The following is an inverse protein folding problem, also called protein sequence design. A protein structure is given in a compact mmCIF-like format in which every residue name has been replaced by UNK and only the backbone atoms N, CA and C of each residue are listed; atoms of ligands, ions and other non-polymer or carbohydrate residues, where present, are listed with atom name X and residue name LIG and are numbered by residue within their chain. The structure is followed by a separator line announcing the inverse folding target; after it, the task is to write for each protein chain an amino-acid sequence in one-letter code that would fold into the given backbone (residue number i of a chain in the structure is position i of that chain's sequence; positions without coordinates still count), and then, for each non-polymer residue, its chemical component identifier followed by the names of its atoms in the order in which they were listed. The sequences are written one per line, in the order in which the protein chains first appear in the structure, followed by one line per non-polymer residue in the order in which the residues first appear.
data_IF_395527011194
#
_entry.id   IF_395527011194
#
_cell.length_a   1.000
_cell.length_b   1.000
_cell.length_c   1.000
_cell.angle_alpha   90.00
_cell.angle_beta   90.00
_cell.angle_gamma   90.00
#
_symmetry.space_group_name_H-M   'P 1'
#
loop_
_entity.id
_entity.type
_entity.pdbx_description
1 polymer ?
#
# COMPACT_ATOMS: atom_id res chain seq x y z
N UNK A 1 -13.77 3.95 0.22
CA UNK A 1 -14.12 5.04 -0.63
C UNK A 1 -14.76 6.33 0.64
N UNK A 2 -14.18 7.57 0.63
CA UNK A 2 -13.35 8.22 0.48
C UNK A 2 -12.90 8.51 1.98
N UNK A 3 -11.59 8.75 1.36
CA UNK A 3 -10.52 9.36 2.76
C UNK A 3 -9.34 10.67 1.96
N UNK A 4 -10.02 12.06 2.05
CA UNK A 4 -9.17 13.09 1.60
C UNK A 4 -8.47 13.18 3.18
N UNK A 5 -7.24 13.16 2.81
CA UNK A 5 -6.49 14.17 4.15
C UNK A 5 -4.72 14.16 3.42
N UNK A 6 -4.46 15.00 3.55
CA UNK A 6 -2.94 15.50 3.76
C UNK A 6 -2.05 14.66 2.75
N UNK A 7 -1.44 15.57 1.69
CA UNK A 7 0.05 15.15 0.74
C UNK A 7 -0.39 13.62 -0.14
N UNK A 8 -1.17 13.18 -0.49
CA UNK A 8 -1.36 12.00 -1.13
C UNK A 8 -1.05 11.61 -2.36
N UNK A 9 -0.51 11.68 -3.02
CA UNK A 9 -0.63 11.14 -4.61
C UNK A 9 -1.61 9.91 -4.48
N UNK A 10 -2.80 9.95 -4.96
CA UNK A 10 -3.69 8.92 -5.30
C UNK A 10 -3.18 8.31 -6.10
N UNK A 11 -2.70 7.26 -6.63
CA UNK A 11 -2.47 6.76 -7.46
C UNK A 11 -3.52 5.63 -7.70
N UNK A 12 -4.78 6.27 -8.57
CA UNK A 12 -5.76 5.61 -9.63
C UNK A 12 -5.07 5.15 -10.58
N UNK A 13 -6.04 3.84 -11.15
CA UNK A 13 -5.86 2.75 -12.23
C UNK A 13 -5.55 4.08 -13.59
N UNK A 14 -6.19 5.40 -13.50
CA UNK A 14 -5.86 6.04 -14.78
C UNK A 14 -4.54 6.93 -15.19
N UNK A 15 -3.40 6.58 -14.23
CA UNK A 15 -2.22 7.31 -14.56
C UNK A 15 -1.30 6.81 -15.35
N UNK A 16 -0.75 7.66 -16.10
CA UNK A 16 0.06 7.01 -16.85
C UNK A 16 1.38 6.21 -16.45
N UNK A 17 1.96 5.02 -16.69
CA UNK A 17 3.32 4.24 -16.20
C UNK A 17 3.91 4.88 -16.04
N UNK A 18 4.61 6.03 -16.42
CA UNK A 18 5.90 7.16 -15.95
C UNK A 18 5.40 8.11 -14.45
N UNK A 19 4.51 8.16 -14.24
CA UNK A 19 3.75 8.85 -12.88
C UNK A 19 4.02 8.13 -12.06
N UNK A 20 3.64 6.51 -11.74
CA UNK A 20 3.97 5.22 -10.54
C UNK A 20 5.47 5.66 -10.63
N UNK A 21 6.20 5.54 -11.15
CA UNK A 21 7.59 5.52 -10.83
C UNK A 21 7.92 6.47 -10.16
N UNK A 22 7.58 7.81 -10.84
CA UNK A 22 7.72 8.93 -9.99
C UNK A 22 7.50 9.17 -8.38
N UNK A 23 6.35 8.78 -8.39
CA UNK A 23 5.46 8.95 -6.61
C UNK A 23 6.30 7.56 -6.04
N UNK A 24 6.93 6.81 -6.43
CA UNK A 24 7.55 5.51 -5.91
C UNK A 24 8.40 5.91 -5.67
N UNK A 25 9.41 6.72 -6.11
CA UNK A 25 10.60 7.21 -5.88
C UNK A 25 10.65 8.42 -5.06
N UNK A 26 9.90 9.11 -5.09
CA UNK A 26 9.78 10.18 -4.25
C UNK A 26 8.68 9.48 -2.50
N UNK A 27 8.26 8.24 -2.46
CA UNK A 27 8.22 7.58 -1.57
C UNK A 27 9.15 6.94 -0.87
N UNK A 28 10.15 6.59 -1.64
CA UNK A 28 11.39 6.09 -1.51
C UNK A 28 12.46 7.01 -0.74
N UNK A 29 12.76 8.18 -1.23
CA UNK A 29 13.23 9.38 -0.45
C UNK A 29 12.31 10.13 0.91
N UNK A 30 11.45 9.43 1.24
CA UNK A 30 10.76 9.84 2.21
C UNK A 30 10.04 11.31 2.10
N UNK A 31 9.62 11.75 0.82
CA UNK A 31 8.91 12.70 0.36
C UNK A 31 7.79 13.12 1.07
N UNK A 32 7.07 11.76 1.17
CA UNK A 32 5.67 11.12 1.58
C UNK A 32 5.83 10.04 2.25
N UNK A 33 5.43 10.12 3.41
CA UNK A 33 5.43 8.50 4.07
C UNK A 33 4.56 7.47 4.48
N UNK A 34 2.98 8.11 3.53
CA UNK A 34 1.95 7.70 2.86
C UNK A 34 1.80 7.13 1.69
N UNK A 35 1.34 6.05 1.13
CA UNK A 35 1.17 5.62 0.41
C UNK A 35 -0.55 4.76 0.15
N UNK A 36 -1.58 5.40 -0.25
CA UNK A 36 -2.77 4.41 -0.33
C UNK A 36 -3.15 4.14 -1.91
N UNK A 37 -3.31 2.85 -1.90
CA UNK A 37 -3.64 2.40 -3.34
C UNK A 37 -4.33 1.11 -3.13
N UNK A 38 -4.75 0.49 -4.20
CA UNK A 38 -6.23 -0.67 -4.49
C UNK A 38 -5.11 -2.09 -5.16
N UNK A 39 -5.68 -2.97 -4.44
CA UNK A 39 -5.34 -4.07 -4.87
C UNK A 39 -5.23 -4.37 -6.83
N UNK A 40 -5.65 -3.70 -7.30
CA UNK A 40 -5.49 -3.65 -9.08
C UNK A 40 -4.34 -3.31 -9.54
N UNK A 41 -3.11 -2.23 -8.52
CA UNK A 41 -1.76 -2.06 -8.46
C UNK A 41 -1.01 -2.03 -8.11
N UNK A 42 -1.30 -3.10 -7.29
CA UNK A 42 0.07 -3.66 -6.45
C UNK A 42 0.64 -5.01 -7.59
N UNK A 43 0.11 -5.51 -8.09
CA UNK A 43 1.22 -5.96 -9.42
C UNK A 43 1.98 -5.67 -10.27
N UNK A 44 2.81 -5.32 -10.29
CA UNK A 44 4.36 -4.70 -10.82
C UNK A 44 4.97 -3.82 -10.32
N UNK A 45 4.31 -3.03 -9.05
CA UNK A 45 4.36 -2.38 -8.39
C UNK A 45 5.73 -2.61 -7.13
N UNK A 46 6.81 -2.42 -7.20
CA UNK A 46 7.69 -3.02 -6.63
C UNK A 46 7.79 -1.96 -5.65
N UNK A 47 7.53 -1.72 -4.49
CA UNK A 47 7.42 -0.79 -3.30
C UNK A 47 8.37 -1.25 -2.36
N UNK A 48 9.70 -1.56 -1.96
CA UNK A 48 10.98 -1.42 -1.22
C UNK A 48 10.83 -0.41 0.20
N UNK A 49 10.96 -0.76 0.79
CA UNK A 49 11.27 0.07 2.10
C UNK A 49 9.94 0.20 3.27
N UNK A 50 8.83 -0.29 2.54
CA UNK A 50 7.94 -0.13 3.33
C UNK A 50 7.58 -1.09 4.64
N UNK A 51 8.29 0.32 6.07
CA UNK A 51 7.62 -0.38 7.60
C UNK A 51 6.16 -0.52 7.62
N UNK A 52 5.23 -0.25 7.40
CA UNK A 52 3.93 -0.96 7.61
C UNK A 52 2.74 -0.64 6.81
N UNK A 53 2.30 -2.19 6.99
CA UNK A 53 1.18 -2.27 5.77
C UNK A 53 -0.18 -1.93 6.82
N UNK A 54 -1.17 -0.97 5.76
CA UNK A 54 -2.58 -1.23 6.86
C UNK A 54 -3.21 -1.49 5.39
N UNK A 55 -4.35 -2.75 6.31
CA UNK A 55 -5.46 -2.75 4.94
C UNK A 55 -6.66 -2.60 5.70
N UNK A 56 -7.34 -1.57 5.33
CA UNK A 56 -8.59 -0.72 5.77
C UNK A 56 -9.57 -1.85 5.65
N UNK A 57 -9.47 -3.03 5.02
CA UNK A 57 -10.50 -3.71 4.66
C UNK A 57 -10.09 -4.90 5.00
N UNK A 58 -10.98 -6.00 5.13
CA UNK A 58 -10.71 -7.34 5.85
C UNK A 58 -10.13 -7.79 4.03
N UNK A 59 -9.11 -8.56 3.80
CA UNK A 59 -8.58 -8.91 2.76
C UNK A 59 -9.88 -10.29 2.35
N UNK A 60 -10.74 -10.02 1.13
CA UNK A 60 -11.73 -11.19 0.90
C UNK A 60 -10.99 -12.81 0.69
N UNK A 61 -9.26 -12.86 0.58
CA UNK A 61 -9.12 -13.87 0.45
C UNK A 61 -7.71 -14.14 1.11
N UNK A 62 -7.32 -15.01 1.76
CA UNK A 62 -5.83 -15.28 2.17
C UNK A 62 -4.87 -15.00 1.29
N UNK A 63 -4.74 -15.15 0.51
CA UNK A 63 -3.84 -15.25 -0.71
C UNK A 63 -3.49 -13.75 -0.98
N UNK A 64 -4.66 -12.63 -1.10
CA UNK A 64 -4.57 -11.29 -1.43
C UNK A 64 -3.69 -10.60 -0.04
N UNK A 65 -4.36 -11.18 1.61
CA UNK A 65 -3.27 -10.61 3.05
C UNK A 65 -1.93 -11.05 2.66
N UNK A 66 -1.78 -12.00 2.07
CA UNK A 66 0.01 -12.68 2.16
C UNK A 66 0.50 -11.34 1.24
N UNK A 67 -0.62 -11.38 0.13
CA UNK A 67 0.77 -10.23 -0.93
C UNK A 67 0.34 -8.81 -0.34
N UNK A 68 -0.84 -8.49 0.30
CA UNK A 68 -0.78 -7.10 0.82
C UNK A 68 0.54 -7.01 2.16
N UNK A 69 0.67 -8.20 2.54
CA UNK A 69 1.43 -8.09 4.31
C UNK A 69 2.69 -8.42 3.59
N UNK A 70 3.61 -8.66 2.36
CA UNK A 70 4.30 -9.07 1.53
C UNK A 70 4.85 -7.96 1.02
N UNK A 71 4.33 -6.93 1.54
CA UNK A 71 4.88 -5.60 0.83
C UNK A 71 5.92 -4.97 2.26
N UNK A 72 5.87 -5.42 3.25
CA UNK A 72 6.44 -5.09 4.23
C UNK A 72 7.60 -6.27 4.68
N UNK A 73 8.33 -6.36 5.61
CA UNK A 73 9.79 -6.81 5.93
C UNK A 73 10.23 -7.79 4.93
N UNK A 74 10.66 -6.86 3.93
CA UNK A 74 11.87 -7.35 2.95
C UNK A 74 13.23 -6.77 3.35
N UNK A 75 13.81 -7.89 2.63
CA UNK A 75 15.32 -7.42 2.55
C UNK A 75 16.38 -7.63 3.89
N UNK A 76 15.35 -8.31 4.81
CA UNK A 76 16.37 -8.58 6.55
C UNK A 76 15.32 -7.72 7.43
N UNK A 77 14.43 -6.34 6.60
CA UNK A 77 14.33 -5.51 7.75
C UNK A 77 13.14 -6.20 8.59
N UNK A 78 12.60 -5.90 9.61
CA UNK A 78 11.16 -5.82 10.35
C UNK A 78 9.93 -5.20 9.70
N UNK A 79 9.00 -5.90 9.78
CA UNK A 79 7.77 -5.03 9.49
C UNK A 79 6.34 -5.28 10.64
N UNK A 80 5.44 -4.58 9.68
CA UNK A 80 4.15 -4.36 10.78
C UNK A 80 2.88 -4.84 9.57
N UNK A 81 1.87 -5.61 9.46
CA UNK A 81 0.90 -5.28 9.36
C UNK A 81 -0.28 -5.71 9.72
N UNK A 82 -1.28 -4.43 9.64
CA UNK A 82 -2.36 -3.90 10.33
C UNK A 82 -3.55 -4.62 9.45
N UNK A 83 -4.44 -5.52 9.95
CA UNK A 83 -5.71 -5.18 9.33
C UNK A 83 -7.14 -4.30 10.45
N UNK A 84 -7.40 -3.34 9.67
CA UNK A 84 -8.67 -2.72 10.38
C UNK A 84 -9.98 -3.52 10.37
N UNK A 85 -10.46 -4.07 10.86
CA UNK A 85 -11.99 -4.58 11.01
C UNK A 85 -13.29 -3.77 11.68
N UNK A 86 -14.43 -4.02 10.75
CA UNK A 86 -15.82 -3.60 11.90
C UNK A 86 -16.20 -4.87 12.15
N UNK A 87 -17.12 -4.04 13.28
CA UNK A 87 -17.09 -5.33 14.20
C UNK A 87 -18.43 -6.30 13.37
N UNK A 88 -19.06 -6.15 12.27
CA UNK A 88 -19.91 -7.14 11.62
C UNK A 88 -18.79 -8.18 10.27
N UNK A 89 -17.02 -7.61 10.89
CA UNK A 89 -16.32 -8.55 9.65
C UNK A 89 -15.89 -9.48 10.82
N UNK A 90 -15.80 -9.57 12.56
CA UNK A 90 -15.41 -10.54 12.93
C UNK A 90 -16.31 -11.98 13.03
#
# INVERSE_FOLDING_TARGET
MYAECIGLHYIQNLLPKNFCSKTLNEFRKGVFQVLVSSDALTRGMDVEGVRNVINYDVPKYIKTYVHRAGRTARAGQTGRCFTLMSEDEV
#
